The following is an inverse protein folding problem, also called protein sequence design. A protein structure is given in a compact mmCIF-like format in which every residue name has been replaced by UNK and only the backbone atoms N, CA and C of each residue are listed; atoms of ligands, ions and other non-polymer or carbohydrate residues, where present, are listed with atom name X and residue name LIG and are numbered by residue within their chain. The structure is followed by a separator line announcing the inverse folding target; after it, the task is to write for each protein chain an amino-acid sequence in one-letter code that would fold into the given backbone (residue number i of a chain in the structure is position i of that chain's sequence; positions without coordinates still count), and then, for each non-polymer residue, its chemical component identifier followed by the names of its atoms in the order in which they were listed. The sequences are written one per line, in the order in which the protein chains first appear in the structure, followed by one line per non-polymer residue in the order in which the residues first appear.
data_IF_885057557464
#
_entry.id   IF_885057557464
#
_cell.length_a   1.000
_cell.length_b   1.000
_cell.length_c   1.000
_cell.angle_alpha   90.00
_cell.angle_beta   90.00
_cell.angle_gamma   90.00
#
_symmetry.space_group_name_H-M   'P 1'
#
loop_
_entity.id
_entity.type
_entity.pdbx_description
1 polymer ?
#
# COMPACT_ATOMS: atom_id res chain seq x y z
N UNK A 1 -2.28 28.00 -1.79
CA UNK A 1 -1.68 26.84 -2.98
C UNK A 1 -1.84 25.41 -1.91
N UNK A 2 -2.83 25.35 -2.74
CA UNK A 2 -3.49 24.01 -1.90
C UNK A 2 -3.55 22.52 -2.45
N UNK A 3 -2.13 22.19 -2.35
CA UNK A 3 -1.42 20.73 -2.81
C UNK A 3 -2.17 19.55 -2.41
N UNK A 4 -3.43 18.82 -2.11
CA UNK A 4 -4.00 18.17 -2.01
C UNK A 4 -3.24 16.70 -2.59
N UNK A 5 -2.15 16.71 -2.55
CA UNK A 5 -1.19 15.66 -3.17
C UNK A 5 -1.37 14.89 -1.71
N UNK A 6 -2.90 14.30 -1.15
CA UNK A 6 -2.79 13.07 -0.52
C UNK A 6 -2.15 11.84 -0.61
N UNK A 7 -0.80 12.19 -0.42
CA UNK A 7 -0.10 10.90 -0.45
C UNK A 7 -0.15 10.11 0.72
N UNK A 8 -0.66 8.90 1.00
CA UNK A 8 -1.46 7.86 2.23
C UNK A 8 -0.80 8.02 3.32
N UNK A 9 -1.15 8.81 4.09
CA UNK A 9 -0.22 8.33 5.76
C UNK A 9 0.28 7.40 5.63
N UNK A 10 1.59 7.44 6.17
CA UNK A 10 2.58 6.42 6.45
C UNK A 10 1.90 5.38 6.98
N UNK A 11 0.72 5.87 8.26
CA UNK A 11 0.31 4.56 9.06
C UNK A 11 -0.72 3.90 8.76
N UNK A 12 -0.98 4.63 7.51
CA UNK A 12 -1.95 3.52 6.95
C UNK A 12 -1.27 2.20 5.95
N UNK A 13 -0.33 2.87 5.19
CA UNK A 13 0.78 2.00 4.58
C UNK A 13 1.47 1.28 5.57
N UNK A 14 1.97 1.29 6.75
CA UNK A 14 2.28 0.21 7.52
C UNK A 14 1.33 -0.65 8.35
N UNK A 15 0.14 -0.17 8.02
CA UNK A 15 -0.66 -0.83 8.33
C UNK A 15 -0.95 -1.77 7.55
N UNK A 16 -1.23 -1.35 6.12
CA UNK A 16 -1.54 -2.47 5.06
C UNK A 16 -0.63 -3.00 5.03
N UNK A 17 0.95 -2.93 5.25
CA UNK A 17 2.09 -3.93 5.41
C UNK A 17 1.86 -5.00 5.86
N UNK A 18 1.49 -4.57 7.72
CA UNK A 18 0.74 -5.27 8.53
C UNK A 18 0.29 -6.47 8.17
N UNK A 19 -0.83 -6.06 7.69
CA UNK A 19 -1.90 -6.98 6.94
C UNK A 19 -1.31 -8.10 5.76
N UNK A 20 -0.94 -7.49 5.15
CA UNK A 20 -0.10 -8.20 3.71
C UNK A 20 1.33 -9.11 4.40
N UNK A 21 1.26 -8.95 5.32
CA UNK A 21 3.09 -9.80 5.60
C UNK A 21 3.56 -10.98 5.36
N UNK A 22 2.57 -11.97 5.18
CA UNK A 22 2.81 -13.38 4.62
C UNK A 22 2.34 -13.76 3.19
N UNK A 23 1.80 -12.20 2.20
CA UNK A 23 1.40 -12.27 1.01
C UNK A 23 2.56 -11.13 0.34
N UNK A 24 2.92 -10.21 0.78
CA UNK A 24 4.34 -9.45 0.67
C UNK A 24 5.38 -9.77 -0.05
N UNK A 25 5.58 -9.68 -1.48
CA UNK A 25 6.40 -10.28 -2.48
C UNK A 25 7.36 -8.76 -2.85
N UNK A 26 8.42 -8.93 -4.17
CA UNK A 26 8.47 -8.15 -4.89
C UNK A 26 7.89 -7.80 -6.26
N UNK A 27 6.81 -8.74 -5.73
CA UNK A 27 5.30 -8.11 -7.42
C UNK A 27 4.84 -7.44 -6.33
N UNK A 28 3.82 -6.39 -7.55
CA UNK A 28 3.05 -5.51 -6.01
C UNK A 28 1.44 -6.13 -5.70
N UNK A 29 1.42 -5.71 -4.72
CA UNK A 29 0.17 -6.10 -3.78
C UNK A 29 -0.86 -5.57 -5.11
N UNK A 30 -2.41 -6.58 -4.41
CA UNK A 30 -3.84 -6.11 -4.37
C UNK A 30 -3.29 -4.57 -3.90
N UNK A 31 -4.78 -3.94 -4.23
CA UNK A 31 -4.85 -2.53 -3.76
C UNK A 31 -5.10 -2.35 -2.46
N UNK A 32 -5.15 -1.86 -1.33
CA UNK A 32 -5.14 -1.55 -0.08
C UNK A 32 -6.64 -1.33 0.22
N UNK A 33 -7.86 -1.40 -1.05
CA UNK A 33 -8.95 -0.89 -1.11
C UNK A 33 -9.58 -1.31 -2.07
N UNK A 34 -10.67 -1.55 -1.99
CA UNK A 34 -11.81 -2.21 -3.21
C UNK A 34 -12.50 -0.88 -4.05
N UNK A 35 -12.58 0.31 -3.37
CA UNK A 35 -12.99 1.45 -4.47
C UNK A 35 -12.20 2.79 -3.72
N UNK A 36 -12.18 3.86 -4.35
CA UNK A 36 -11.58 5.22 -4.56
C UNK A 36 -9.71 5.11 -4.32
N UNK A 37 -9.44 5.81 -3.47
CA UNK A 37 -7.86 5.59 -3.71
C UNK A 37 -6.97 4.86 -2.42
N UNK A 38 -6.17 4.04 -3.09
CA UNK A 38 -5.48 3.16 -1.94
C UNK A 38 -4.19 3.17 -2.10
N UNK A 39 -3.60 2.35 -1.19
CA UNK A 39 -1.78 2.51 -1.93
C UNK A 39 -1.32 0.44 -2.32
N UNK A 40 -0.71 0.17 -3.52
CA UNK A 40 0.00 -0.83 -3.31
C UNK A 40 1.31 -0.65 -3.33
N UNK A 41 2.14 -2.01 -2.14
CA UNK A 41 3.12 -2.04 -1.73
C UNK A 41 3.92 -3.02 -2.73
N UNK A 42 5.37 -3.20 -2.49
CA UNK A 42 6.20 -4.34 -2.46
C UNK A 42 7.36 -4.36 -2.24
N UNK A 43 8.56 -5.54 -2.00
CA UNK A 43 9.78 -5.40 -1.99
C UNK A 43 10.57 -4.53 -3.05
N UNK A 44 11.19 -4.02 -2.97
CA UNK A 44 12.70 -3.75 -4.11
C UNK A 44 13.65 -4.88 -4.44
N UNK A 45 13.30 -5.54 -5.50
CA UNK A 45 13.79 -6.03 -6.24
C UNK A 45 15.28 -6.76 -5.53
N UNK A 46 15.85 -5.61 -5.15
CA UNK A 46 17.55 -5.34 -4.33
C UNK A 46 17.35 -6.10 -2.96
N UNK A 47 16.00 -6.17 -2.05
CA UNK A 47 15.97 -6.65 -0.92
C UNK A 47 15.14 -7.76 -0.76
N UNK A 48 14.61 -8.04 -1.60
CA UNK A 48 14.03 -9.51 -1.83
C UNK A 48 14.78 -10.98 -1.29
N UNK A 49 15.80 -10.55 -0.99
CA UNK A 49 16.93 -11.89 -0.15
C UNK A 49 16.81 -11.18 1.15
N UNK A 50 16.37 -10.30 1.65
CA UNK A 50 16.00 -10.44 3.68
C UNK A 50 15.09 -10.58 3.44
N UNK A 51 14.99 -10.86 5.11
CA UNK A 51 13.57 -11.75 5.57
C UNK A 51 13.02 -10.57 6.37
N UNK A 52 11.67 -11.10 6.23
CA UNK A 52 10.54 -9.80 6.05
C UNK A 52 10.41 -9.16 7.54
N UNK A 53 10.80 -9.38 8.55
CA UNK A 53 10.96 -9.07 9.73
C UNK A 53 11.75 -7.74 10.07
N UNK A 54 13.09 -8.18 8.76
CA UNK A 54 13.92 -6.99 8.45
C UNK A 54 14.16 -5.75 7.74
N UNK A 55 12.65 -5.74 7.05
CA UNK A 55 12.78 -4.89 5.66
C UNK A 55 12.17 -3.52 6.08
N UNK A 56 13.28 -2.29 6.13
CA UNK A 56 13.05 -1.08 6.00
C UNK A 56 12.25 -0.25 5.23
N UNK A 57 11.07 -0.34 6.41
CA UNK A 57 10.05 0.67 5.37
C UNK A 57 10.12 1.83 4.29
N UNK A 58 11.04 2.27 4.16
CA UNK A 58 11.73 3.42 3.81
C UNK A 58 12.15 2.60 2.42
N UNK A 59 13.47 2.37 2.69
CA UNK A 59 14.75 1.97 1.68
C UNK A 59 14.43 0.33 0.93
N UNK A 60 13.67 -0.62 1.77
CA UNK A 60 13.25 -2.08 1.03
C UNK A 60 11.96 -1.87 0.09
N UNK A 61 11.18 -1.02 0.82
CA UNK A 61 9.59 -1.29 0.10
C UNK A 61 9.14 0.39 -0.53
N UNK A 62 9.04 -0.59 -1.52
CA UNK A 62 8.42 0.49 -2.82
C UNK A 62 6.57 1.05 -2.64
N UNK A 63 6.16 1.98 -2.89
CA UNK A 63 4.43 2.14 -2.38
C UNK A 63 4.27 2.94 -3.59
N UNK A 64 2.78 2.45 -3.93
CA UNK A 64 2.27 3.84 -5.53
C UNK A 64 1.05 3.37 -5.14
N UNK A 65 0.29 4.65 -5.26
CA UNK A 65 -0.99 4.91 -5.14
C UNK A 65 -1.76 4.19 -6.31
N UNK A 66 -2.72 3.40 -5.86
CA UNK A 66 -3.82 2.66 -7.09
C UNK A 66 -5.02 3.60 -6.74
N UNK A 67 -5.76 3.43 -7.87
CA UNK A 67 -7.26 4.00 -7.85
C UNK A 67 -7.99 3.46 -8.82
N UNK A 68 -9.00 2.92 -7.47
CA UNK A 68 -9.88 1.82 -7.81
C UNK A 68 -11.47 2.75 -8.71
N UNK A 69 -12.57 1.79 -8.47
CA UNK A 69 -13.63 2.36 -8.99
C UNK A 69 -14.49 3.64 -7.91
N UNK A 70 -14.91 4.81 -7.91
CA UNK A 70 -15.44 5.51 -7.12
C UNK A 70 -15.87 4.88 -6.16
N UNK A 71 -16.21 4.56 -4.61
CA UNK A 71 -17.24 3.96 -4.03
C UNK A 71 -18.31 4.64 -4.42
N UNK A 72 -19.02 3.23 -4.38
CA UNK A 72 -20.83 3.73 -4.32
C UNK A 72 -21.20 3.81 -2.62
N UNK A 73 -21.65 5.04 -2.54
CA UNK A 73 -22.64 5.45 -1.16
C UNK A 73 -23.38 4.58 -1.20
N UNK A 74 -23.85 3.46 -1.12
CA UNK A 74 -24.85 2.51 -1.08
C UNK A 74 -25.07 2.39 0.77
N UNK A 75 -25.75 3.56 0.92
CA UNK A 75 -26.51 3.62 1.99
C UNK A 75 -27.53 2.64 2.36
N UNK A 76 -27.41 1.72 2.48
CA UNK A 76 -28.98 0.61 2.91
C UNK A 76 -29.97 1.50 3.86
N UNK A 77 -30.52 1.89 3.42
CA UNK A 77 -31.56 2.27 3.68
C UNK A 77 -32.31 1.41 5.04
#
# INVERSE_FOLDING_TARGET
KNNNNEEPSDKHIKQYLTKIQNSISTEWSPCSVTCGNGIQVRIKPGSAGKPKDELNYENDIEKKICKMEKCSSVFNV
#
